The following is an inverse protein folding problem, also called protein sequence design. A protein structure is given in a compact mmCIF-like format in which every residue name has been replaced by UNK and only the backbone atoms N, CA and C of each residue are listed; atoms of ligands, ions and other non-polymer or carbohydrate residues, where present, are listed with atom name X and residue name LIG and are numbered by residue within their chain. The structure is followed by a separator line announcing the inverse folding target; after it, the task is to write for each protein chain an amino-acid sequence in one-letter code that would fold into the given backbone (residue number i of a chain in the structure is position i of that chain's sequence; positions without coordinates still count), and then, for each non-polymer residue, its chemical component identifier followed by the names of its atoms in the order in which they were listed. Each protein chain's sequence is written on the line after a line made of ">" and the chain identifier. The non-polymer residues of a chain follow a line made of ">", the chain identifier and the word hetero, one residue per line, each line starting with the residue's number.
data_IF_695162334607
#
_entry.id   IF_695162334607
#
_cell.length_a   1.000
_cell.length_b   1.000
_cell.length_c   1.000
_cell.angle_alpha   90.00
_cell.angle_beta   90.00
_cell.angle_gamma   90.00
#
_symmetry.space_group_name_H-M   'P 1'
#
loop_
_entity.id
_entity.type
_entity.pdbx_description
1 polymer ?
#
# COMPACT_ATOMS: atom_id res chain seq x y z
N UNK A 1 -5.96 -39.61 -63.92
CA UNK A 1 -5.99 -38.13 -63.36
C UNK A 1 -6.23 -38.34 -61.72
N UNK A 2 -5.86 -37.52 -61.05
CA UNK A 2 -6.05 -37.45 -59.65
C UNK A 2 -4.85 -37.48 -58.66
N UNK A 3 -4.53 -36.49 -58.04
CA UNK A 3 -3.79 -36.17 -56.99
C UNK A 3 -2.93 -34.14 -56.90
N UNK A 4 -3.96 -33.62 -56.42
CA UNK A 4 -3.47 -32.14 -56.24
C UNK A 4 -4.08 -31.58 -55.37
N UNK A 5 -5.93 -31.96 -54.83
CA UNK A 5 -6.39 -31.20 -53.62
C UNK A 5 -5.63 -31.67 -52.62
N UNK A 6 -5.04 -32.16 -51.87
CA UNK A 6 -4.95 -32.84 -50.85
C UNK A 6 -3.51 -31.82 -50.40
N UNK A 7 -3.07 -30.67 -50.90
CA UNK A 7 -1.85 -29.64 -50.76
C UNK A 7 -2.34 -28.85 -50.33
N UNK A 8 -3.83 -28.06 -51.04
CA UNK A 8 -4.23 -26.92 -50.61
C UNK A 8 -4.27 -26.31 -49.33
N UNK A 9 -5.04 -27.28 -48.95
CA UNK A 9 -5.95 -27.14 -47.56
C UNK A 9 -4.21 -27.34 -46.57
N UNK A 10 -3.69 -28.06 -46.51
CA UNK A 10 -1.72 -28.05 -45.46
C UNK A 10 -1.59 -26.47 -46.28
N UNK A 11 -1.44 -25.88 -47.18
CA UNK A 11 -0.81 -24.48 -47.80
C UNK A 11 -1.98 -23.33 -46.93
N UNK A 12 -3.09 -23.60 -47.22
CA UNK A 12 -4.12 -22.97 -45.91
C UNK A 12 -4.44 -22.81 -44.84
N UNK A 13 -4.04 -23.95 -44.16
CA UNK A 13 -3.94 -23.96 -42.55
C UNK A 13 -2.50 -23.29 -42.33
N UNK A 14 -1.52 -23.61 -42.70
CA UNK A 14 -0.43 -22.81 -42.73
C UNK A 14 -0.02 -21.25 -42.97
N UNK A 15 -0.92 -21.34 -43.99
CA UNK A 15 -1.21 -19.63 -44.17
C UNK A 15 -1.88 -18.85 -42.88
N UNK A 16 -3.03 -19.57 -42.65
CA UNK A 16 -3.97 -19.16 -41.46
C UNK A 16 -3.11 -19.23 -39.88
N UNK A 17 -2.44 -19.98 -39.87
CA UNK A 17 -2.08 -20.10 -38.70
C UNK A 17 -0.47 -19.05 -38.34
N UNK A 18 0.08 -19.02 -39.68
CA UNK A 18 1.17 -18.09 -40.05
C UNK A 18 0.46 -16.08 -39.87
N UNK A 19 -0.61 -16.32 -40.21
CA UNK A 19 -1.58 -14.97 -40.31
C UNK A 19 -1.77 -14.68 -38.28
N UNK A 20 -2.64 -15.81 -38.04
CA UNK A 20 -2.89 -15.81 -36.27
C UNK A 20 -1.64 -15.50 -35.73
N UNK A 21 -0.94 -15.93 -35.97
CA UNK A 21 0.61 -16.04 -34.72
C UNK A 21 1.35 -14.33 -35.34
N UNK A 22 0.70 -13.61 -36.56
CA UNK A 22 1.28 -12.62 -36.75
C UNK A 22 0.50 -11.33 -35.86
N UNK A 23 -0.73 -11.30 -35.89
CA UNK A 23 -1.98 -10.94 -35.19
C UNK A 23 -1.83 -10.91 -33.84
N UNK A 24 -1.16 -11.88 -32.97
CA UNK A 24 -1.04 -12.29 -32.00
C UNK A 24 0.26 -11.81 -31.50
N UNK A 25 1.84 -10.88 -32.25
CA UNK A 25 2.84 -10.46 -31.90
C UNK A 25 2.42 -9.17 -31.90
N UNK A 26 1.74 -8.55 -33.40
CA UNK A 26 1.10 -7.16 -33.55
C UNK A 26 0.01 -7.00 -32.05
N UNK A 27 -0.68 -7.49 -31.54
CA UNK A 27 -1.56 -7.37 -30.48
C UNK A 27 -0.24 -7.02 -29.18
N UNK A 28 0.69 -7.96 -28.95
CA UNK A 28 1.34 -8.10 -28.23
C UNK A 28 2.17 -6.79 -28.21
N UNK A 29 2.91 -6.41 -29.21
CA UNK A 29 3.74 -5.03 -29.47
C UNK A 29 2.59 -3.73 -29.03
N UNK A 30 1.15 -4.03 -29.09
CA UNK A 30 0.37 -3.36 -29.37
C UNK A 30 0.30 -2.67 -27.56
N UNK A 31 0.42 -3.85 -26.95
CA UNK A 31 -0.13 -3.87 -25.30
C UNK A 31 1.07 -3.44 -24.86
N UNK A 32 2.66 -3.87 -25.44
CA UNK A 32 3.88 -3.59 -25.03
C UNK A 32 4.02 -2.08 -25.36
N UNK A 33 3.55 -1.21 -26.00
CA UNK A 33 3.41 0.03 -26.29
C UNK A 33 2.47 0.89 -25.30
N UNK A 34 1.17 -0.19 -25.22
CA UNK A 34 0.62 1.15 -24.17
C UNK A 34 1.02 0.95 -23.07
N UNK A 35 2.07 -0.07 -22.21
CA UNK A 35 2.77 0.21 -21.10
C UNK A 35 3.93 0.91 -21.19
N UNK A 36 4.39 0.86 -22.65
CA UNK A 36 5.55 2.00 -22.26
C UNK A 36 5.28 3.43 -22.63
N UNK A 37 4.16 4.07 -22.53
CA UNK A 37 3.45 5.47 -22.22
C UNK A 37 2.51 5.82 -21.35
N UNK A 38 2.57 4.31 -20.31
CA UNK A 38 2.47 4.32 -19.28
C UNK A 38 3.51 4.57 -18.06
N UNK A 39 4.52 4.31 -18.19
CA UNK A 39 6.31 4.25 -17.45
C UNK A 39 7.01 4.50 -18.11
N UNK A 40 7.01 5.88 -18.92
CA UNK A 40 7.70 6.88 -19.43
C UNK A 40 8.17 7.79 -18.14
N UNK A 41 9.26 7.46 -17.95
CA UNK A 41 10.20 8.40 -16.44
C UNK A 41 10.33 9.78 -16.99
N UNK A 42 9.54 10.67 -17.11
CA UNK A 42 9.98 12.00 -17.58
C UNK A 42 11.12 12.34 -16.32
N UNK A 43 12.70 11.83 -16.21
CA UNK A 43 13.24 12.26 -15.69
C UNK A 43 14.02 13.19 -16.66
N UNK A 44 14.12 13.58 -17.55
CA UNK A 44 14.86 14.76 -18.72
C UNK A 44 14.49 15.65 -17.60
N UNK A 45 15.40 16.46 -16.48
CA UNK A 45 15.61 17.37 -15.88
C UNK A 45 16.84 17.30 -15.14
N UNK A 46 17.70 17.85 -16.08
CA UNK A 46 19.50 18.45 -15.43
C UNK A 46 19.23 19.56 -14.75
N UNK A 47 18.07 20.46 -14.40
CA UNK A 47 18.34 21.75 -14.09
C UNK A 47 17.12 21.65 -12.54
N UNK A 48 17.97 22.08 -11.15
CA UNK A 48 17.07 22.24 -10.55
C UNK A 48 16.47 22.75 -10.32
N UNK A 49 16.93 24.36 -10.78
CA UNK A 49 16.18 25.65 -11.07
C UNK A 49 14.83 25.66 -11.62
N UNK A 50 14.83 24.90 -12.91
CA UNK A 50 13.73 24.77 -13.68
C UNK A 50 12.30 24.18 -13.42
N UNK A 51 12.57 23.17 -12.06
CA UNK A 51 11.92 22.46 -11.06
C UNK A 51 11.53 23.05 -10.31
N UNK A 52 12.19 24.33 -9.81
CA UNK A 52 11.46 25.32 -8.84
C UNK A 52 10.73 26.01 -9.69
N UNK A 53 10.99 26.88 -10.51
CA UNK A 53 10.08 27.52 -11.37
C UNK A 53 8.36 26.69 -11.80
N UNK A 54 9.00 25.85 -12.48
CA UNK A 54 7.70 24.86 -13.00
C UNK A 54 6.68 24.76 -11.47
N UNK A 55 7.44 24.68 -10.44
CA UNK A 55 6.46 23.78 -9.00
C UNK A 55 5.56 25.43 -8.51
N UNK A 56 6.40 26.36 -8.56
CA UNK A 56 6.11 28.03 -8.70
C UNK A 56 4.81 28.75 -9.49
N UNK A 57 5.41 27.80 -10.25
CA UNK A 57 4.13 28.26 -11.78
C UNK A 57 2.97 27.65 -11.45
N UNK A 58 2.93 26.45 -11.39
CA UNK A 58 1.88 25.25 -10.97
C UNK A 58 0.84 25.31 -9.95
N UNK A 59 1.50 25.95 -8.62
CA UNK A 59 0.90 26.52 -7.42
C UNK A 59 0.31 27.76 -7.65
N UNK A 60 1.03 28.85 -8.21
CA UNK A 60 -0.43 30.08 -9.05
C UNK A 60 -1.10 29.60 -9.80
N UNK A 61 -1.26 28.59 -10.56
CA UNK A 61 -2.38 28.52 -11.64
C UNK A 61 -3.38 27.83 -10.83
N UNK A 62 -3.11 26.52 -9.97
CA UNK A 62 -4.13 26.01 -9.37
C UNK A 62 -4.68 27.34 -7.87
N UNK A 63 -3.85 28.06 -7.68
CA UNK A 63 -4.79 28.76 -6.91
C UNK A 63 -5.46 30.36 -7.59
N UNK A 64 -5.51 30.24 -8.43
CA UNK A 64 -6.00 30.97 -9.77
C UNK A 64 -7.63 30.30 -10.31
N UNK A 65 -7.38 28.76 -10.57
CA UNK A 65 -8.48 27.85 -10.53
C UNK A 65 -9.63 27.69 -9.22
N UNK A 66 -9.09 27.57 -8.27
CA UNK A 66 -9.46 27.43 -6.61
C UNK A 66 -9.38 28.31 -5.56
N UNK A 67 -10.39 29.64 -5.95
CA UNK A 67 -10.13 30.42 -4.97
C UNK A 67 -10.42 29.95 -3.82
N UNK A 68 -9.59 30.35 -2.42
CA UNK A 68 -9.67 30.15 -1.48
C UNK A 68 -11.51 29.89 -0.82
N UNK A 69 -11.86 29.53 -0.78
CA UNK A 69 -13.01 29.87 -0.05
C UNK A 69 -13.15 30.82 1.41
N UNK A 70 -13.57 32.07 1.33
CA UNK A 70 -13.49 32.42 2.60
C UNK A 70 -14.24 32.21 3.77
N UNK A 71 -13.89 31.05 4.23
CA UNK A 71 -14.16 30.28 5.24
C UNK A 71 -13.87 31.19 6.83
N UNK A 72 -15.08 32.08 6.99
CA UNK A 72 -15.23 32.47 8.69
C UNK A 72 -14.95 31.68 9.69
N UNK A 73 -13.96 31.04 9.46
CA UNK A 73 -13.77 30.04 10.54
C UNK A 73 -12.46 31.17 11.74
N UNK A 74 -13.25 31.73 12.54
CA UNK A 74 -12.12 32.46 13.03
C UNK A 74 -11.98 31.43 14.12
N UNK A 75 -9.91 31.01 13.55
CA UNK A 75 -9.56 30.30 14.29
C UNK A 75 -8.85 30.78 15.59
N UNK A 76 -9.18 31.98 16.29
CA UNK A 76 -8.61 32.51 17.40
C UNK A 76 -9.28 31.64 18.69
N UNK A 77 -10.82 31.14 18.09
CA UNK A 77 -11.38 30.64 19.58
C UNK A 77 -10.98 29.29 19.68
N UNK A 78 -9.58 28.78 19.76
CA UNK A 78 -8.78 27.06 20.16
C UNK A 78 -7.59 27.69 20.18
N UNK A 79 -6.73 28.66 20.35
CA UNK A 79 -5.50 28.95 20.08
C UNK A 79 -5.24 29.26 21.94
N UNK A 80 -5.77 29.14 22.29
CA UNK A 80 -5.89 28.99 24.16
C UNK A 80 -5.01 27.33 24.70
N UNK A 81 -4.46 26.58 23.53
CA UNK A 81 -3.50 25.70 24.40
C UNK A 81 -2.09 25.60 23.30
N UNK A 82 -1.06 26.08 24.12
CA UNK A 82 -0.02 25.46 23.66
C UNK A 82 1.11 26.72 22.74
N UNK A 83 1.75 27.75 23.54
CA UNK A 83 2.61 28.45 22.68
C UNK A 83 4.03 27.78 22.69
N UNK A 84 4.07 26.62 22.03
CA UNK A 84 5.56 25.82 21.68
C UNK A 84 6.05 26.20 20.51
N UNK A 85 6.87 25.90 20.63
CA UNK A 85 7.82 26.11 19.15
C UNK A 85 7.54 24.86 18.46
N UNK A 86 7.36 24.11 16.99
CA UNK A 86 7.53 23.37 16.07
C UNK A 86 8.73 22.48 16.52
N UNK A 87 9.91 22.66 17.30
CA UNK A 87 10.76 22.02 17.91
C UNK A 87 10.32 21.06 18.68
N UNK A 88 9.68 21.39 20.26
CA UNK A 88 9.43 21.24 21.47
C UNK A 88 8.14 19.86 20.71
N UNK A 89 7.31 20.53 19.95
CA UNK A 89 5.72 19.76 19.68
C UNK A 89 6.39 18.13 19.40
N UNK A 90 7.88 18.19 18.49
CA UNK A 90 8.06 17.08 18.00
C UNK A 90 9.15 16.13 19.00
N UNK A 91 9.46 16.91 20.04
CA UNK A 91 10.21 15.95 21.15
C UNK A 91 9.09 15.65 22.12
N UNK A 92 8.22 16.76 22.45
CA UNK A 92 6.84 15.43 23.04
C UNK A 92 6.15 14.48 22.46
N UNK A 93 5.88 14.65 20.85
CA UNK A 93 5.79 13.14 19.89
C UNK A 93 6.21 12.59 20.46
N UNK A 94 8.00 12.70 20.07
CA UNK A 94 8.94 11.46 20.16
C UNK A 94 8.98 11.07 21.99
N UNK A 95 8.64 11.85 22.86
CA UNK A 95 8.54 11.35 24.70
C UNK A 95 6.98 10.13 24.59
N UNK A 96 6.04 10.88 24.19
CA UNK A 96 4.61 10.16 24.59
C UNK A 96 4.69 8.98 23.45
N UNK A 97 5.39 8.85 21.82
CA UNK A 97 5.70 7.65 20.97
C UNK A 97 6.91 6.58 22.23
N UNK A 98 7.75 7.23 22.28
CA UNK A 98 8.42 6.29 23.27
C UNK A 98 7.91 5.74 24.73
N UNK A 99 6.88 6.61 24.94
CA UNK A 99 6.22 5.48 26.26
C UNK A 99 5.09 4.75 25.84
N UNK A 100 4.65 5.10 24.45
CA UNK A 100 3.47 4.35 24.08
C UNK A 100 4.40 3.06 23.22
N UNK A 101 5.52 3.18 22.88
CA UNK A 101 6.44 1.94 21.91
C UNK A 101 5.80 0.55 22.24
N UNK A 102 5.80 0.27 23.45
CA UNK A 102 5.75 -1.06 24.43
C UNK A 102 4.12 -1.70 23.89
N UNK A 103 3.01 -0.54 23.94
CA UNK A 103 1.50 -1.28 23.79
C UNK A 103 1.45 -1.15 22.07
N UNK A 104 2.49 -0.27 21.38
CA UNK A 104 2.00 -0.76 20.03
C UNK A 104 2.63 -2.11 19.30
N UNK A 105 2.73 -2.96 20.10
CA UNK A 105 2.85 -4.46 19.89
C UNK A 105 2.55 -5.52 19.32
N UNK A 106 2.78 -5.92 17.88
CA UNK A 106 2.13 -6.77 16.98
C UNK A 106 1.88 -7.82 17.45
N UNK A 107 0.23 -8.43 17.18
CA UNK A 107 -0.13 -9.58 18.23
C UNK A 107 1.16 -10.76 17.85
N UNK A 108 1.91 -11.64 18.61
CA UNK A 108 2.95 -13.22 18.23
C UNK A 108 2.11 -14.16 18.22
N UNK A 109 1.94 -14.83 17.30
CA UNK A 109 1.59 -16.02 17.55
C UNK A 109 2.36 -17.08 18.31
N UNK A 110 2.93 -16.71 19.17
CA UNK A 110 3.87 -17.50 20.33
C UNK A 110 2.89 -17.06 21.42
N UNK A 111 2.15 -16.09 21.41
CA UNK A 111 1.33 -15.05 22.75
C UNK A 111 0.07 -15.61 22.38
N UNK A 112 -0.72 -15.92 21.65
CA UNK A 112 -1.92 -16.63 21.56
C UNK A 112 -1.54 -18.16 22.15
N UNK A 113 -2.94 -18.47 22.40
CA UNK A 113 -2.45 -19.76 23.41
C UNK A 113 -2.08 -21.11 22.58
N UNK A 114 -0.76 -21.43 23.79
CA UNK A 114 0.03 -22.55 22.51
C UNK A 114 -1.07 -23.42 21.98
N UNK A 115 -0.68 -23.51 20.99
CA UNK A 115 -1.37 -24.53 19.86
C UNK A 115 -0.91 -25.89 20.26
N UNK A 116 -1.80 -26.39 20.62
CA UNK A 116 -1.98 -28.16 21.26
C UNK A 116 -2.69 -29.01 19.70
N UNK A 117 -1.84 -29.95 19.73
CA UNK A 117 -2.48 -30.83 18.79
C UNK A 117 -3.64 -31.56 19.11
N UNK A 118 -4.53 -31.52 20.27
CA UNK A 118 -5.50 -31.82 20.59
C UNK A 118 -6.43 -30.96 20.32
N UNK A 119 -6.67 -29.62 20.34
CA UNK A 119 -7.76 -29.02 20.13
C UNK A 119 -8.36 -28.83 18.95
N UNK A 120 -9.72 -28.69 18.66
CA UNK A 120 -10.40 -28.63 17.74
C UNK A 120 -10.25 -27.69 16.71
N UNK A 121 -10.45 -27.14 15.55
CA UNK A 121 -10.33 -26.50 14.74
C UNK A 121 -11.02 -25.49 14.96
N UNK A 122 -12.30 -25.45 15.10
CA UNK A 122 -13.27 -24.16 15.82
C UNK A 122 -12.81 -23.53 17.00
N UNK A 123 -12.60 -24.54 17.94
CA UNK A 123 -11.85 -23.68 19.37
C UNK A 123 -10.34 -22.85 18.75
N UNK A 124 -10.00 -23.13 17.97
CA UNK A 124 -8.64 -22.46 17.55
C UNK A 124 -8.66 -21.06 16.81
N UNK A 125 -9.72 -21.04 15.77
CA UNK A 125 -10.17 -20.33 15.72
C UNK A 125 -11.22 -18.90 16.50
N UNK A 126 -11.79 -19.20 16.98
CA UNK A 126 -12.22 -18.74 18.11
C UNK A 126 -11.41 -18.20 18.64
N UNK A 127 -10.18 -18.97 19.36
CA UNK A 127 -9.19 -17.85 20.22
C UNK A 127 -8.48 -17.47 19.65
N UNK A 128 -8.20 -17.67 17.76
CA UNK A 128 -7.38 -16.50 17.35
C UNK A 128 -8.28 -15.51 17.07
N UNK A 129 -9.65 -15.07 16.85
CA UNK A 129 -10.67 -14.40 16.94
C UNK A 129 -10.51 -13.17 18.08
N UNK A 130 -10.81 -13.80 19.22
CA UNK A 130 -10.57 -13.43 20.56
C UNK A 130 -9.39 -12.13 20.86
N UNK A 131 -8.14 -13.26 20.47
CA UNK A 131 -6.86 -12.50 20.95
C UNK A 131 -7.03 -11.73 19.99
N UNK A 132 -7.37 -11.41 18.88
CA UNK A 132 -7.09 -10.44 17.63
C UNK A 132 -7.98 -9.55 18.35
N UNK A 133 -9.28 -9.32 18.81
CA UNK A 133 -10.36 -8.55 19.50
C UNK A 133 -9.41 -7.77 20.97
N UNK A 134 -9.07 -8.36 21.17
CA UNK A 134 -8.38 -7.76 22.10
C UNK A 134 -7.33 -6.72 22.10
N UNK A 135 -6.02 -7.45 21.05
CA UNK A 135 -5.24 -6.55 20.42
C UNK A 135 -5.88 -5.35 19.85
N UNK A 136 -6.62 -5.59 19.06
CA UNK A 136 -7.49 -4.61 18.45
C UNK A 136 -8.17 -2.91 19.34
N UNK A 137 -8.68 -3.83 20.75
CA UNK A 137 -8.77 -3.08 21.88
C UNK A 137 -7.93 -2.38 22.56
N UNK A 138 -7.19 -2.72 22.41
CA UNK A 138 -5.47 -2.22 22.97
C UNK A 138 -5.25 -0.90 21.99
N UNK A 139 -5.51 -0.85 20.82
CA UNK A 139 -5.14 -0.39 19.81
C UNK A 139 -6.08 0.62 19.96
N UNK A 140 -7.49 0.75 19.94
CA UNK A 140 -8.37 1.72 19.99
C UNK A 140 -8.73 2.47 20.96
N UNK A 141 -7.52 1.49 22.27
CA UNK A 141 -7.33 2.36 23.73
C UNK A 141 -6.49 3.40 23.36
N UNK A 142 -5.06 3.05 22.69
CA UNK A 142 -3.72 4.15 22.51
C UNK A 142 -4.33 5.43 21.38
N UNK A 143 -5.40 4.92 20.50
CA UNK A 143 -6.09 5.72 19.64
C UNK A 143 -6.77 7.20 20.21
N UNK A 144 -7.70 6.91 21.26
CA UNK A 144 -8.31 7.59 22.15
C UNK A 144 -7.58 8.51 22.97
N UNK A 145 -6.24 8.40 22.98
CA UNK A 145 -5.45 9.51 23.57
C UNK A 145 -4.64 10.46 22.01
N UNK A 146 -5.46 10.93 22.34
CA UNK A 146 -5.77 12.67 20.85
C UNK A 146 -4.35 12.96 20.78
N UNK A 147 -3.25 12.21 21.40
CA UNK A 147 -1.82 13.41 21.15
C UNK A 147 -0.86 11.97 20.25
N UNK A 148 -1.97 10.71 19.81
CA UNK A 148 -0.76 10.16 18.99
C UNK A 148 -1.45 9.65 17.38
N UNK A 149 -1.33 9.73 16.44
CA UNK A 149 -2.10 9.44 15.18
C UNK A 149 -1.33 7.95 15.02
N UNK A 150 -2.20 7.07 15.24
CA UNK A 150 -2.46 5.28 14.75
C UNK A 150 -2.01 5.47 13.03
N UNK A 151 -0.97 4.74 12.77
CA UNK A 151 -1.02 4.78 10.80
C UNK A 151 -2.06 3.41 10.61
N UNK A 152 -2.65 3.76 9.75
CA UNK A 152 -3.80 3.02 9.63
C UNK A 152 -3.26 1.62 8.94
N UNK A 153 -3.74 0.47 9.94
CA UNK A 153 -3.08 -0.98 9.47
C UNK A 153 -4.44 -1.54 9.35
N UNK A 154 -3.95 -3.15 9.13
CA UNK A 154 -4.61 -3.98 8.15
C UNK A 154 -5.79 -4.90 9.58
N UNK A 155 -7.33 -4.47 9.46
CA UNK A 155 -7.95 -5.21 9.85
C UNK A 155 -8.68 -6.84 9.78
N UNK A 156 -8.24 -7.35 8.54
CA UNK A 156 -8.71 -8.45 8.48
C UNK A 156 -7.59 -9.66 8.87
N UNK A 157 -8.36 -10.61 9.83
CA UNK A 157 -7.46 -11.57 10.61
C UNK A 157 -6.52 -12.58 9.17
N UNK A 158 -7.05 -13.04 8.53
CA UNK A 158 -6.76 -13.48 7.49
C UNK A 158 -5.19 -13.37 6.90
N UNK A 159 -5.49 -11.83 6.96
CA UNK A 159 -4.02 -11.43 6.35
C UNK A 159 -2.89 -11.36 7.25
N UNK A 160 -3.28 -11.15 8.66
CA UNK A 160 -2.59 -11.59 9.83
C UNK A 160 -2.03 -13.05 9.96
N UNK A 161 -2.99 -13.88 9.74
CA UNK A 161 -2.39 -15.44 9.71
C UNK A 161 -1.24 -15.50 8.18
N UNK A 162 -1.61 -15.26 7.15
CA UNK A 162 -0.71 -15.31 6.59
C UNK A 162 0.82 -14.69 6.72
N UNK A 163 0.69 -13.42 7.41
CA UNK A 163 1.90 -12.83 7.88
C UNK A 163 2.90 -14.42 9.20
N UNK A 164 1.59 -14.64 9.83
CA UNK A 164 2.58 -15.09 11.15
C UNK A 164 3.09 -17.19 10.77
N UNK A 165 2.12 -17.31 9.84
CA UNK A 165 2.73 -18.71 8.79
C UNK A 165 4.16 -18.41 7.92
N UNK A 166 4.12 -16.82 7.27
CA UNK A 166 5.34 -16.57 7.13
C UNK A 166 6.69 -16.27 8.08
N UNK A 167 6.26 -15.91 9.19
CA UNK A 167 7.25 -15.24 10.26
C UNK A 167 7.63 -16.54 10.99
N UNK A 168 6.88 -17.43 11.24
CA UNK A 168 7.21 -18.79 11.45
C UNK A 168 7.80 -19.76 10.82
N UNK A 169 8.02 -19.89 9.57
CA UNK A 169 8.84 -20.65 8.97
C UNK A 169 9.88 -20.17 8.21
N UNK A 170 10.25 -18.59 8.56
CA UNK A 170 11.42 -18.48 8.38
C UNK A 170 12.59 -18.28 9.14
N UNK A 171 13.85 -18.37 8.62
CA UNK A 171 14.59 -18.32 9.76
C UNK A 171 15.35 -16.47 9.89
N UNK A 172 15.21 -15.96 8.92
CA UNK A 172 15.49 -14.66 8.89
C UNK A 172 13.97 -13.32 8.58
N UNK A 173 13.76 -12.92 9.04
CA UNK A 173 12.77 -11.68 8.88
C UNK A 173 13.63 -10.44 8.56
N UNK A 174 13.63 -10.10 7.35
CA UNK A 174 14.39 -8.30 7.15
C UNK A 174 12.91 -7.18 7.04
N UNK A 175 12.72 -6.40 7.37
CA UNK A 175 11.82 -5.41 7.21
C UNK A 175 12.44 -4.56 6.10
N UNK A 176 11.79 -4.47 5.09
CA UNK A 176 11.82 -4.13 3.61
C UNK A 176 11.77 -2.73 4.21
N UNK A 177 12.55 -1.74 4.44
CA UNK A 177 12.72 0.03 4.36
C UNK A 177 12.23 0.26 2.40
N UNK A 178 11.56 0.95 2.49
CA UNK A 178 10.88 1.56 1.57
C UNK A 178 11.34 2.72 1.77
#
# INVERSE_FOLDING_TARGET
>A
MGKNEKTRLGRALVKQHNQMIQQTKEKGHFYKNQHKKVLESVTHVSDIDAIIEQADEADRLFTLDNPVPNLLINLDASASNSGMTPEERREQQKKEEAMHADSLRVPRRHVLPPWNAGMSVEQLDANEKQSFLLWRRSLARLEENEKLVLTPFEKNLDIWRQLWRVVERSDLVRPCCL
#
